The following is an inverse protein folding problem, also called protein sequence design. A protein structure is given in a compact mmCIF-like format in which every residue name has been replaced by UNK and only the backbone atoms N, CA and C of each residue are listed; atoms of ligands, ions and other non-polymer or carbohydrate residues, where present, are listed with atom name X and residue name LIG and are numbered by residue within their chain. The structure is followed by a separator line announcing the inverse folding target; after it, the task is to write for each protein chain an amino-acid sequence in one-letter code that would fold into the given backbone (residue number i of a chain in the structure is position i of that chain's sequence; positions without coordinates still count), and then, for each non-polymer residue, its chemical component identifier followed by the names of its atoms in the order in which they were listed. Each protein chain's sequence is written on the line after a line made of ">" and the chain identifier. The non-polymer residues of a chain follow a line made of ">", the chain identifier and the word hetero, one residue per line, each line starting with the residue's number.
data_IF_027063979865
#
_entry.id   IF_027063979865
#
_cell.length_a   1.000
_cell.length_b   1.000
_cell.length_c   1.000
_cell.angle_alpha   90.00
_cell.angle_beta   90.00
_cell.angle_gamma   90.00
#
_symmetry.space_group_name_H-M   'P 1'
#
loop_
_entity.id
_entity.type
_entity.pdbx_description
1 polymer ?
#
# COMPACT_ATOMS: atom_id res chain seq x y z
N UNK A 1 -10.63 3.05 19.37
CA UNK A 1 -11.29 2.60 20.31
C UNK A 1 -12.62 2.03 19.11
N UNK A 2 -12.03 0.25 19.21
CA UNK A 2 -12.86 -0.45 18.26
C UNK A 2 -14.12 -0.84 18.89
N UNK A 3 -15.16 0.03 18.80
CA UNK A 3 -16.80 -0.79 19.27
C UNK A 3 -17.09 -0.83 17.99
N UNK A 4 -17.01 -2.08 17.27
CA UNK A 4 -17.24 -2.41 16.45
C UNK A 4 -18.91 -3.41 17.02
N UNK A 5 -19.62 -3.87 15.98
CA UNK A 5 -20.58 -4.89 16.02
C UNK A 5 -20.77 -5.89 16.60
N UNK A 6 -19.37 -6.27 17.52
CA UNK A 6 -19.33 -7.69 17.98
C UNK A 6 -18.76 -7.60 19.77
N UNK A 7 -19.07 -8.24 20.21
CA UNK A 7 -18.23 -8.08 21.68
C UNK A 7 -16.51 -8.49 21.51
N UNK A 8 -16.12 -7.79 22.56
CA UNK A 8 -14.35 -7.92 22.25
C UNK A 8 -13.95 -9.25 22.26
N UNK A 9 -14.50 -10.16 22.76
CA UNK A 9 -13.99 -11.88 23.14
C UNK A 9 -14.52 -12.40 21.68
N UNK A 10 -15.44 -11.93 20.93
CA UNK A 10 -15.75 -12.73 19.88
C UNK A 10 -14.76 -12.55 18.51
N UNK A 11 -14.72 -10.99 18.51
CA UNK A 11 -13.78 -9.93 17.59
C UNK A 11 -12.12 -10.46 17.90
N UNK A 12 -11.68 -10.67 18.35
CA UNK A 12 -10.32 -11.59 18.47
C UNK A 12 -10.40 -12.86 18.27
N UNK A 13 -11.45 -13.49 17.47
CA UNK A 13 -11.86 -15.04 16.59
C UNK A 13 -11.80 -14.94 15.46
N UNK A 14 -12.96 -13.87 15.35
CA UNK A 14 -13.50 -13.13 14.07
C UNK A 14 -12.26 -12.69 13.31
N UNK A 15 -11.96 -11.72 13.74
CA UNK A 15 -10.96 -11.17 13.13
C UNK A 15 -9.76 -11.85 12.07
N UNK A 16 -8.92 -12.38 13.08
CA UNK A 16 -7.73 -13.35 11.79
C UNK A 16 -8.25 -14.25 11.23
N UNK A 17 -9.53 -14.62 11.43
CA UNK A 17 -10.09 -15.59 10.27
C UNK A 17 -10.34 -15.15 9.19
N UNK A 18 -11.13 -14.02 9.06
CA UNK A 18 -11.72 -13.03 8.67
C UNK A 18 -10.50 -12.48 7.34
N UNK A 19 -9.65 -11.85 7.96
CA UNK A 19 -8.22 -11.47 7.10
C UNK A 19 -7.59 -13.05 6.34
N UNK A 20 -7.60 -13.77 7.19
CA UNK A 20 -7.10 -14.72 6.56
C UNK A 20 -7.86 -15.23 5.06
N UNK A 21 -8.95 -15.64 5.44
CA UNK A 21 -9.60 -15.62 4.19
C UNK A 21 -9.43 -14.68 3.14
N UNK A 22 -9.51 -13.57 3.54
CA UNK A 22 -9.07 -12.53 2.41
C UNK A 22 -7.91 -12.71 2.07
N UNK A 23 -7.23 -12.89 2.91
CA UNK A 23 -6.07 -13.55 2.69
C UNK A 23 -5.30 -13.86 1.24
N UNK A 24 -6.09 -15.16 1.71
CA UNK A 24 -6.15 -16.62 0.75
C UNK A 24 -7.21 -15.75 -0.55
N UNK A 25 -7.87 -15.66 -0.70
CA UNK A 25 -8.62 -14.93 -1.41
C UNK A 25 -8.03 -14.23 -2.60
N UNK A 26 -7.36 -13.46 -1.72
CA UNK A 26 -6.90 -12.46 -2.60
C UNK A 26 -5.30 -12.84 -3.59
N UNK A 27 -5.11 -13.80 -2.69
CA UNK A 27 -3.69 -14.41 -3.32
C UNK A 27 -3.77 -15.99 -4.14
N UNK A 28 -5.30 -16.42 -4.28
CA UNK A 28 -5.38 -16.89 -5.27
C UNK A 28 -5.81 -16.39 -6.87
N UNK A 29 -6.60 -15.22 -6.76
CA UNK A 29 -6.99 -13.93 -7.24
C UNK A 29 -5.96 -14.01 -8.40
N UNK A 30 -4.40 -13.37 -7.24
CA UNK A 30 -3.81 -12.62 -8.29
C UNK A 30 -2.72 -13.43 -8.74
N UNK A 31 -2.54 -15.07 -8.24
CA UNK A 31 -1.99 -16.38 -9.30
C UNK A 31 -2.60 -16.23 -10.29
N UNK A 32 -4.27 -16.39 -10.50
CA UNK A 32 -4.57 -16.97 -11.60
C UNK A 32 -5.04 -15.57 -12.30
N UNK A 33 -4.71 -14.84 -11.81
CA UNK A 33 -4.39 -13.31 -13.07
C UNK A 33 -3.40 -12.87 -13.77
N UNK A 34 -2.13 -13.23 -13.20
CA UNK A 34 -0.81 -12.83 -13.33
C UNK A 34 -0.68 -11.66 -13.48
N UNK A 35 -1.33 -10.76 -11.99
CA UNK A 35 -1.68 -9.53 -11.79
C UNK A 35 0.02 -8.08 -11.76
N UNK A 36 -0.12 -7.40 -12.73
CA UNK A 36 1.20 -6.76 -12.18
C UNK A 36 1.13 -5.49 -12.78
N UNK A 37 0.97 -4.40 -12.34
CA UNK A 37 0.97 -2.90 -12.24
C UNK A 37 1.63 -2.27 -13.16
N UNK A 38 3.30 -2.63 -13.05
CA UNK A 38 4.38 -1.92 -14.14
C UNK A 38 4.13 -2.85 -15.56
N UNK A 39 3.86 -3.75 -15.60
CA UNK A 39 3.76 -4.57 -16.77
C UNK A 39 2.53 -4.27 -17.32
N UNK A 40 1.18 -3.52 -17.11
CA UNK A 40 -0.34 -2.97 -17.05
C UNK A 40 0.22 -1.83 -18.24
N UNK A 41 0.93 -0.64 -17.94
CA UNK A 41 1.73 0.21 -18.71
C UNK A 41 1.87 0.12 -19.38
N UNK A 42 3.28 -0.79 -19.77
CA UNK A 42 4.23 -1.40 -20.93
C UNK A 42 3.20 -2.31 -22.20
N UNK A 43 2.25 -3.12 -21.49
CA UNK A 43 1.59 -4.07 -22.21
C UNK A 43 0.37 -3.43 -22.92
N UNK A 44 0.17 -1.88 -22.44
CA UNK A 44 -0.96 -1.50 -22.79
C UNK A 44 -0.22 -0.59 -23.72
N UNK A 45 0.68 0.37 -24.22
CA UNK A 45 1.56 1.08 -25.08
C UNK A 45 2.13 -0.39 -26.02
N UNK A 46 2.95 -0.80 -26.05
CA UNK A 46 3.36 -1.94 -26.82
C UNK A 46 2.63 -2.92 -27.62
N UNK A 47 2.00 -3.60 -26.61
CA UNK A 47 0.64 -4.91 -27.65
C UNK A 47 -0.60 -4.40 -27.26
N UNK A 48 -0.72 -2.81 -26.94
CA UNK A 48 -2.12 -2.46 -27.07
C UNK A 48 -3.36 -3.78 -26.06
N UNK A 49 -2.74 -4.21 -25.17
CA UNK A 49 -3.39 -5.67 -24.69
C UNK A 49 -4.23 -4.99 -23.36
N UNK A 50 -5.68 -4.36 -23.28
CA UNK A 50 -6.25 -3.73 -21.79
C UNK A 50 -6.34 -4.87 -20.98
N UNK A 51 -5.66 -6.36 -20.72
CA UNK A 51 -6.03 -6.97 -19.89
C UNK A 51 -5.96 -7.14 -18.72
N UNK A 52 -4.50 -6.38 -18.22
CA UNK A 52 -3.30 -5.91 -17.06
C UNK A 52 -4.16 -4.76 -16.57
N UNK A 53 -3.91 -3.51 -17.59
CA UNK A 53 -4.79 -2.21 -17.35
C UNK A 53 -6.05 -2.22 -16.95
N UNK A 54 -7.22 -3.46 -17.25
CA UNK A 54 -8.50 -3.48 -16.81
C UNK A 54 -8.19 -3.83 -15.02
N UNK A 55 -7.61 -4.81 -14.88
CA UNK A 55 -6.99 -5.58 -13.13
C UNK A 55 -6.70 -4.54 -12.40
N UNK A 56 -5.98 -3.47 -13.23
CA UNK A 56 -5.57 -2.16 -11.97
C UNK A 56 -6.42 -1.31 -11.62
N UNK A 57 -7.51 -0.79 -12.99
CA UNK A 57 -8.97 -0.42 -12.70
C UNK A 57 -9.84 -0.88 -11.65
N UNK A 58 -10.05 -2.11 -11.79
CA UNK A 58 -10.36 -3.31 -10.86
C UNK A 58 -10.19 -2.71 -9.37
N UNK A 59 -8.72 -3.14 -8.90
CA UNK A 59 -8.04 -3.00 -7.98
C UNK A 59 -8.54 -1.39 -7.57
N UNK A 60 -8.26 -0.20 -8.12
CA UNK A 60 -8.65 1.00 -7.74
C UNK A 60 -10.17 1.12 -7.17
N UNK A 61 -10.85 0.71 -8.15
CA UNK A 61 -12.68 1.11 -7.98
C UNK A 61 -13.00 0.01 -6.70
N UNK A 62 -12.50 -1.32 -6.88
CA UNK A 62 -12.48 -2.52 -5.32
C UNK A 62 -12.26 -1.67 -4.06
N UNK A 63 -11.23 -0.80 -4.31
CA UNK A 63 -10.72 -0.77 -2.98
C UNK A 63 -11.91 1.01 -2.56
N UNK A 64 -12.01 1.83 -3.41
CA UNK A 64 -12.44 2.82 -2.61
C UNK A 64 -13.62 2.30 -2.51
N UNK A 65 -14.79 1.20 -3.94
CA UNK A 65 -16.05 0.64 -3.16
C UNK A 65 -15.65 -0.10 -2.16
N UNK A 66 -15.04 -0.72 -1.24
CA UNK A 66 -14.45 -1.35 0.09
C UNK A 66 -14.79 -0.28 0.97
N UNK A 67 -13.48 0.30 0.30
CA UNK A 67 -13.65 1.86 2.37
C UNK A 67 -15.09 2.29 2.04
N UNK A 68 -16.03 2.99 1.04
CA UNK A 68 -16.70 3.34 1.40
C UNK A 68 -18.16 2.43 1.97
N UNK A 69 -18.19 1.29 1.96
CA UNK A 69 -18.66 0.42 2.31
C UNK A 69 -18.74 0.46 3.79
N UNK A 70 -17.37 0.16 4.00
CA UNK A 70 -16.83 0.08 5.90
C UNK A 70 -16.73 1.79 6.05
N UNK A 71 -17.40 2.69 5.64
CA UNK A 71 -17.68 4.10 6.35
C UNK A 71 -18.91 4.17 6.83
N UNK A 72 -19.48 4.08 5.73
CA UNK A 72 -21.44 3.67 6.22
C UNK A 72 -21.26 2.41 7.00
N UNK A 73 -20.81 1.79 7.24
CA UNK A 73 -20.83 0.59 8.56
C UNK A 73 -20.31 0.50 9.55
N UNK A 74 -19.37 1.56 9.48
CA UNK A 74 -18.38 1.53 10.81
C UNK A 74 -17.82 3.27 10.95
N UNK A 75 -18.53 4.08 11.37
CA UNK A 75 -17.90 5.50 10.75
C UNK A 75 -17.11 5.55 11.38
N UNK A 76 -16.92 4.70 12.62
CA UNK A 76 -15.58 5.00 14.00
C UNK A 76 -14.20 4.18 13.36
N UNK A 77 -14.67 3.39 12.58
CA UNK A 77 -13.13 2.84 12.52
C UNK A 77 -12.04 3.42 11.55
N UNK A 78 -12.76 4.01 10.71
CA UNK A 78 -12.02 4.85 9.77
C UNK A 78 -12.25 6.46 9.69
N UNK A 79 -11.92 6.80 10.50
CA UNK A 79 -11.45 8.54 11.02
C UNK A 79 -11.31 9.27 10.08
N UNK A 80 -10.15 8.94 9.15
CA UNK A 80 -9.48 9.47 8.06
C UNK A 80 -10.26 9.36 6.42
N UNK A 81 -11.02 8.26 6.35
CA UNK A 81 -11.77 8.38 4.50
C UNK A 81 -12.63 9.14 4.38
N UNK A 82 -12.94 10.27 3.77
CA UNK A 82 -11.84 10.73 2.59
C UNK A 82 -10.72 11.83 3.30
N UNK A 83 -9.53 11.70 3.31
CA UNK A 83 -8.52 12.54 3.61
C UNK A 83 -8.97 13.64 3.12
N UNK A 84 -9.30 13.61 1.89
CA UNK A 84 -9.17 15.18 1.00
C UNK A 84 -10.76 16.32 1.77
N UNK A 85 -11.40 15.86 1.99
CA UNK A 85 -12.55 15.91 3.03
C UNK A 85 -12.76 16.59 4.09
N UNK A 86 -11.75 15.77 4.94
CA UNK A 86 -11.70 15.74 6.21
C UNK A 86 -10.89 16.74 6.66
N UNK A 87 -9.29 16.54 5.92
CA UNK A 87 -8.43 17.20 6.22
C UNK A 87 -7.86 18.15 4.71
N UNK A 88 -8.02 19.17 4.57
CA UNK A 88 -7.76 19.60 3.24
C UNK A 88 -6.89 19.53 2.33
N UNK A 89 -6.51 18.88 0.87
CA UNK A 89 -5.48 18.50 -0.13
C UNK A 89 -4.44 18.96 0.41
N UNK A 90 -4.30 19.84 1.04
CA UNK A 90 -2.64 20.46 1.40
C UNK A 90 -1.88 19.65 2.42
N UNK A 91 -2.60 19.04 3.36
CA UNK A 91 -2.60 18.18 4.75
C UNK A 91 -1.97 16.79 4.28
N UNK A 92 -0.92 16.15 4.78
CA UNK A 92 0.00 15.06 4.59
C UNK A 92 -1.31 13.77 5.15
N UNK A 93 -0.93 13.01 3.58
CA UNK A 93 -1.80 11.43 3.80
C UNK A 93 -1.50 10.84 4.84
N UNK A 94 -2.65 10.38 5.96
CA UNK A 94 -2.55 9.56 7.24
C UNK A 94 -1.58 8.82 6.72
N UNK A 95 -0.96 8.59 7.69
CA UNK A 95 0.98 7.74 7.74
C UNK A 95 2.04 8.16 7.27
N UNK A 96 1.84 9.59 7.20
CA UNK A 96 2.98 10.59 6.54
C UNK A 96 3.78 11.25 8.04
N UNK A 97 5.36 11.40 8.53
CA UNK A 97 5.35 11.86 10.07
C UNK A 97 4.99 13.32 9.90
N UNK A 98 4.68 13.71 11.07
CA UNK A 98 3.67 14.51 11.10
C UNK A 98 4.97 15.97 11.51
N UNK A 99 4.16 17.17 11.26
CA UNK A 99 5.16 18.70 11.77
C UNK A 99 5.78 18.94 9.97
N UNK A 100 5.79 18.69 9.29
CA UNK A 100 6.35 19.23 7.71
C UNK A 100 5.55 20.57 7.08
N UNK A 101 6.20 20.93 6.51
CA UNK A 101 5.41 21.86 5.61
C UNK A 101 5.35 20.85 4.29
N UNK A 102 4.21 21.66 3.39
CA UNK A 102 3.49 20.98 2.32
C UNK A 102 4.47 20.57 1.25
N UNK A 103 5.48 21.55 1.35
CA UNK A 103 6.51 20.89 -0.02
C UNK A 103 7.24 19.89 0.76
N UNK A 104 8.22 19.45 1.75
CA UNK A 104 8.78 18.72 2.74
C UNK A 104 8.25 17.00 1.68
N UNK A 105 6.52 17.19 2.35
CA UNK A 105 5.75 16.28 1.59
C UNK A 105 5.98 15.69 0.36
N UNK A 106 5.72 16.81 -0.48
CA UNK A 106 5.52 16.61 -2.26
C UNK A 106 7.27 16.05 -2.48
N UNK A 107 8.30 16.06 -2.08
CA UNK A 107 9.81 15.95 -2.22
C UNK A 107 9.54 14.55 -1.79
N UNK A 108 8.96 14.26 -0.15
CA UNK A 108 8.84 12.46 -0.16
C UNK A 108 8.05 11.64 -0.48
N UNK A 109 7.32 12.29 -1.77
CA UNK A 109 6.47 11.64 -2.45
C UNK A 109 7.04 11.06 -3.74
N UNK A 110 7.47 12.27 -4.61
CA UNK A 110 8.29 12.38 -5.73
C UNK A 110 9.39 11.61 -5.69
N UNK A 111 10.58 11.96 -5.02
CA UNK A 111 12.07 10.93 -5.03
C UNK A 111 11.70 9.46 -4.62
N UNK A 112 11.49 8.87 -3.42
CA UNK A 112 11.00 7.77 -3.00
C UNK A 112 9.99 7.75 -4.06
N UNK A 113 8.95 7.36 -4.73
CA UNK A 113 8.01 7.26 -5.59
C UNK A 113 8.77 6.95 -6.68
N UNK A 114 9.23 7.65 -7.13
CA UNK A 114 10.53 7.64 -8.16
C UNK A 114 11.73 6.40 -8.42
N UNK A 115 12.11 6.09 -6.91
CA UNK A 115 12.87 5.15 -6.73
C UNK A 115 12.59 3.92 -6.60
N UNK A 116 11.52 3.65 -5.89
CA UNK A 116 10.66 2.49 -6.03
C UNK A 116 9.96 1.71 -7.27
N UNK A 117 9.40 2.90 -8.10
CA UNK A 117 9.36 2.40 -9.75
C UNK A 117 10.68 2.21 -10.40
N UNK A 118 11.69 2.52 -10.05
CA UNK A 118 12.73 2.17 -10.56
C UNK A 118 13.53 1.06 -10.39
N UNK A 119 12.96 0.96 -8.84
CA UNK A 119 13.66 -0.70 -8.76
C UNK A 119 12.70 -2.01 -9.10
N UNK A 120 11.66 -1.46 -9.39
CA UNK A 120 10.51 -2.51 -9.59
C UNK A 120 10.77 -2.56 -11.01
N UNK A 121 11.04 -1.97 -11.61
CA UNK A 121 11.85 -2.05 -13.39
C UNK A 121 12.54 -2.83 -13.56
N UNK A 122 13.67 -2.74 -12.52
CA UNK A 122 15.42 -3.60 -12.88
C UNK A 122 14.98 -4.80 -11.68
N UNK A 123 13.87 -5.58 -10.76
CA UNK A 123 13.57 -6.34 -10.69
C UNK A 123 12.43 -7.11 -11.51
N UNK A 124 12.15 -6.57 -12.45
CA UNK A 124 10.87 -7.11 -13.13
C UNK A 124 9.48 -7.41 -13.18
N UNK A 125 9.04 -6.64 -12.05
CA UNK A 125 7.82 -6.81 -11.35
C UNK A 125 7.06 -6.43 -10.18
N UNK A 126 6.43 -5.60 -9.76
CA UNK A 126 5.42 -5.01 -9.03
C UNK A 126 5.87 -6.30 -7.44
N UNK A 127 5.44 -5.27 -6.15
CA UNK A 127 5.25 -6.13 -4.76
C UNK A 127 4.38 -7.18 -4.79
N UNK A 128 3.30 -7.05 -5.02
CA UNK A 128 2.50 -8.38 -5.21
C UNK A 128 3.00 -9.48 -6.24
N UNK A 129 3.41 -8.98 -7.79
CA UNK A 129 4.13 -10.37 -8.32
C UNK A 129 5.08 -10.76 -8.06
N UNK A 130 5.70 -10.49 -6.98
CA UNK A 130 7.01 -10.52 -6.05
C UNK A 130 6.86 -11.70 -5.40
N UNK A 131 5.43 -11.61 -4.28
CA UNK A 131 4.85 -12.21 -3.71
C UNK A 131 4.16 -13.75 -3.98
N UNK A 132 3.48 -13.25 -5.25
CA UNK A 132 3.51 -14.32 -6.27
C UNK A 132 4.05 -15.46 -6.64
N UNK A 133 4.92 -14.72 -7.33
CA UNK A 133 6.43 -15.50 -7.76
C UNK A 133 6.86 -16.32 -6.52
N UNK A 134 7.05 -15.96 -5.25
CA UNK A 134 7.84 -16.74 -4.28
C UNK A 134 6.61 -18.03 -4.12
N UNK A 135 5.20 -17.69 -4.16
CA UNK A 135 4.49 -18.81 -3.77
C UNK A 135 4.44 -19.71 -5.32
N UNK A 136 4.84 -19.54 -6.06
CA UNK A 136 4.94 -20.41 -7.34
C UNK A 136 6.28 -21.04 -7.28
N UNK A 137 7.24 -21.08 -6.49
CA UNK A 137 8.20 -21.55 -5.80
C UNK A 137 9.90 -20.71 -6.75
N UNK A 138 10.11 -19.86 -7.11
CA UNK A 138 11.11 -19.09 -7.68
C UNK A 138 11.74 -18.50 -6.12
N UNK A 139 12.90 -18.81 -6.02
CA UNK A 139 14.11 -18.53 -4.66
C UNK A 139 14.02 -17.31 -4.85
N UNK A 140 14.62 -16.89 -6.13
CA UNK A 140 15.00 -15.20 -6.41
C UNK A 140 13.91 -14.18 -5.74
N UNK A 141 12.26 -14.34 -6.10
CA UNK A 141 11.77 -13.55 -5.65
C UNK A 141 11.42 -13.80 -4.08
N UNK A 142 11.25 -14.77 -3.52
CA UNK A 142 11.53 -15.28 -2.29
C UNK A 142 12.43 -14.27 -1.28
N UNK A 143 13.61 -13.95 -1.63
CA UNK A 143 14.53 -13.25 -1.15
C UNK A 143 14.44 -12.05 -1.25
N UNK A 144 13.51 -11.84 -2.35
CA UNK A 144 13.24 -10.21 -2.40
C UNK A 144 12.43 -9.68 -1.14
N UNK A 145 11.29 -10.78 -0.66
CA UNK A 145 9.93 -10.73 -0.48
C UNK A 145 10.53 -10.52 1.04
N UNK A 146 11.52 -11.47 1.73
CA UNK A 146 12.47 -11.31 2.59
C UNK A 146 12.49 -9.88 2.96
N UNK A 147 13.60 -9.92 2.20
CA UNK A 147 13.85 -8.30 1.96
C UNK A 147 13.45 -7.05 2.05
N UNK A 148 12.21 -7.56 1.42
CA UNK A 148 11.26 -6.38 1.84
C UNK A 148 10.35 -6.03 3.17
N UNK A 149 10.13 -7.22 3.94
CA UNK A 149 9.81 -7.38 5.20
C UNK A 149 10.89 -6.89 6.20
N UNK A 150 11.78 -7.23 5.84
CA UNK A 150 13.33 -7.11 7.14
C UNK A 150 13.51 -5.22 6.58
N UNK A 151 13.28 -5.39 5.30
CA UNK A 151 13.46 -3.57 4.96
C UNK A 151 12.37 -2.57 5.62
N UNK A 152 11.12 -2.78 5.30
CA UNK A 152 10.02 -2.18 6.38
C UNK A 152 10.38 -1.96 7.53
N UNK A 153 10.84 -3.08 8.54
CA UNK A 153 10.76 -2.99 10.19
C UNK A 153 12.22 -1.78 10.09
N UNK A 154 12.97 -2.13 9.58
CA UNK A 154 14.12 -0.94 9.62
C UNK A 154 14.15 0.17 9.22
N UNK A 155 13.01 0.80 8.19
CA UNK A 155 12.56 1.68 7.82
C UNK A 155 12.30 2.34 9.22
N UNK A 156 10.87 1.52 9.55
CA UNK A 156 9.85 2.05 10.59
C UNK A 156 10.79 2.02 12.02
N UNK A 157 11.84 1.31 12.18
CA UNK A 157 12.51 1.63 13.53
C UNK A 157 13.82 2.51 13.61
N UNK A 158 14.60 2.69 12.74
CA UNK A 158 15.47 3.62 11.98
C UNK A 158 15.10 4.99 11.70
N UNK A 159 15.02 4.94 10.02
CA UNK A 159 14.77 5.93 8.99
C UNK A 159 13.96 7.05 9.41
N UNK A 160 12.45 5.99 9.82
CA UNK A 160 11.62 7.50 10.00
C UNK A 160 12.05 8.80 11.38
N UNK A 161 12.91 8.42 12.20
CA UNK A 161 13.12 9.17 12.91
C UNK A 161 14.26 10.10 12.21
N UNK A 162 15.28 9.40 11.92
CA UNK A 162 16.26 9.94 11.41
C UNK A 162 16.01 11.26 10.18
N UNK A 163 15.35 10.76 8.88
CA UNK A 163 14.67 11.31 8.23
C UNK A 163 13.58 12.56 8.62
N UNK A 164 12.73 12.33 9.69
CA UNK A 164 12.33 13.45 10.43
C UNK A 164 12.68 14.63 10.96
N UNK A 165 14.71 14.20 11.57
CA UNK A 165 15.38 15.36 12.46
C UNK A 165 16.05 15.93 11.27
N UNK A 166 16.34 15.06 10.15
CA UNK A 166 17.23 15.71 9.05
C UNK A 166 16.50 16.82 8.12
N UNK A 167 15.03 16.15 8.15
CA UNK A 167 14.05 17.64 7.28
C UNK A 167 13.66 18.65 8.42
N UNK A 168 13.81 18.68 9.88
CA UNK A 168 13.73 19.65 11.00
C UNK A 168 14.90 20.64 10.76
N UNK A 169 16.39 19.75 10.34
CA UNK A 169 17.88 20.37 10.31
C UNK A 169 17.29 21.32 8.98
N UNK A 170 16.90 20.68 7.89
CA UNK A 170 16.62 21.65 6.66
C UNK A 170 16.11 22.73 6.54
N UNK A 171 15.24 23.28 7.59
CA UNK A 171 14.31 24.19 7.84
C UNK A 171 12.96 23.92 7.32
N UNK A 172 12.69 22.53 7.51
CA UNK A 172 10.88 22.34 6.87
C UNK A 172 10.19 21.81 7.62
N UNK A 173 10.84 22.09 8.58
CA UNK A 173 10.01 21.54 10.19
C UNK A 173 8.88 22.81 9.96
N UNK A 174 7.88 22.96 10.93
CA UNK A 174 7.36 24.04 11.41
C UNK A 174 7.61 24.14 13.17
#
# INVERSE_FOLDING_TARGET
>A
MATGILPKEAAVFFVPLVTLLLGLLIGYLAQRSGYCSIGGFRDYFLFRHTRLLSGYLTLIVAAFVGYLIFWFLTPAAMEHFFWAFTSGPATPIPGAPGGLNTVAYLIFSVIPGFLVGFIAVLLGGCPIRQTVMASEGNYKAAWFFIGMCAGSILFAALVSGWVVALMKALGFGV
#
